data_IF_497414905403
#
_entry.id   IF_497414905403
#
_cell.length_a   1.000
_cell.length_b   1.000
_cell.length_c   1.000
_cell.angle_alpha   90.00
_cell.angle_beta   90.00
_cell.angle_gamma   90.00
#
_symmetry.space_group_name_H-M   'P 1'
#
loop_
_entity.id
_entity.type
_entity.pdbx_description
1 polymer ?
#
# COMPACT_ATOMS: atom_id res chain seq x y z
N UNK A 1 -12.88 -19.25 19.93
CA UNK A 1 -12.95 -19.76 18.47
C UNK A 1 -12.42 -18.54 17.82
N UNK A 2 -12.35 -18.35 16.04
CA UNK A 2 -12.19 -16.96 15.78
C UNK A 2 -13.33 -16.95 14.98
N UNK A 3 -13.72 -16.06 14.31
CA UNK A 3 -14.59 -15.98 13.28
C UNK A 3 -13.90 -14.67 12.50
N UNK A 4 -13.62 -14.74 11.26
CA UNK A 4 -13.73 -13.48 10.16
C UNK A 4 -14.53 -13.75 8.93
N UNK A 5 -14.68 -12.45 8.64
CA UNK A 5 -15.53 -12.07 7.39
C UNK A 5 -14.67 -11.50 6.74
N UNK A 6 -14.64 -11.92 5.34
CA UNK A 6 -13.72 -10.98 3.62
C UNK A 6 -14.59 -11.49 3.00
N UNK A 7 -14.49 -9.70 2.77
CA UNK A 7 -15.61 -9.11 1.55
C UNK A 7 -15.02 -8.42 0.23
N UNK A 8 -15.35 -8.48 -0.54
CA UNK A 8 -14.02 -7.74 -1.77
C UNK A 8 -15.16 -7.81 -2.86
N UNK A 9 -15.02 -6.19 -3.48
CA UNK A 9 -15.44 -6.15 -4.95
C UNK A 9 -14.36 -5.60 -5.68
N UNK A 10 -14.76 -5.82 -6.98
CA UNK A 10 -13.91 -5.36 -7.76
C UNK A 10 -15.18 -4.50 -9.38
N UNK A 11 -14.69 -3.27 -8.85
CA UNK A 11 -15.63 -2.68 -10.59
C UNK A 11 -14.64 -2.10 -11.46
N UNK A 12 -14.79 -2.01 -13.07
CA UNK A 12 -14.57 -1.41 -13.97
C UNK A 12 -15.61 -0.57 -14.31
N UNK A 13 -15.05 1.07 -14.24
CA UNK A 13 -15.61 1.99 -14.62
C UNK A 13 -15.25 3.13 -15.51
N UNK A 14 -16.25 4.24 -16.05
CA UNK A 14 -15.17 4.70 -17.23
C UNK A 14 -14.29 5.69 -16.74
N UNK A 15 -13.99 6.03 -15.45
CA UNK A 15 -13.24 7.06 -14.71
C UNK A 15 -12.05 5.82 -14.37
N UNK A 16 -12.14 4.90 -14.79
CA UNK A 16 -10.87 3.52 -14.02
C UNK A 16 -11.55 2.47 -13.29
N UNK A 17 -10.55 2.07 -12.64
CA UNK A 17 -10.88 0.30 -12.00
C UNK A 17 -11.04 0.81 -10.34
N UNK A 18 -11.26 0.07 -9.61
CA UNK A 18 -11.91 0.57 -8.26
C UNK A 18 -11.88 -1.20 -7.63
N UNK A 19 -10.68 -1.60 -6.85
CA UNK A 19 -10.67 -2.65 -6.14
C UNK A 19 -11.13 -2.24 -4.53
N UNK A 20 -12.07 -2.62 -3.64
CA UNK A 20 -12.10 -2.81 -2.66
C UNK A 20 -12.25 -4.16 -1.77
N UNK A 21 -11.03 -3.98 -0.11
CA UNK A 21 -11.32 -4.98 0.56
C UNK A 21 -11.96 -4.40 1.52
N UNK A 22 -12.66 -5.49 2.96
CA UNK A 22 -12.89 -5.13 3.68
C UNK A 22 -12.80 -6.18 4.50
N UNK A 23 -11.85 -6.40 5.83
CA UNK A 23 -11.78 -7.54 6.38
C UNK A 23 -12.47 -6.98 7.99
N UNK A 24 -13.00 -8.02 8.73
CA UNK A 24 -13.76 -8.18 9.98
C UNK A 24 -13.25 -9.59 10.60
N UNK A 25 -12.22 -9.54 11.44
CA UNK A 25 -12.11 -10.68 12.69
C UNK A 25 -11.77 -10.62 14.06
N UNK A 26 -12.74 -11.68 14.99
CA UNK A 26 -12.15 -11.32 16.13
C UNK A 26 -12.41 -12.71 16.69
N UNK A 27 -11.70 -13.18 18.09
CA UNK A 27 -11.74 -14.28 18.26
C UNK A 27 -12.71 -14.27 19.76
N UNK A 28 -13.33 -15.05 20.43
CA UNK A 28 -14.22 -15.31 20.86
C UNK A 28 -13.66 -16.26 22.15
N UNK A 29 -13.75 -15.68 23.46
CA UNK A 29 -13.47 -16.86 24.63
C UNK A 29 -14.14 -16.09 25.86
N UNK A 30 -14.75 -17.25 26.33
CA UNK A 30 -15.84 -17.33 27.64
C UNK A 30 -16.47 -16.25 27.50
N UNK A 31 -17.38 -15.92 26.23
CA UNK A 31 -18.64 -15.15 25.57
C UNK A 31 -18.09 -13.67 25.40
N UNK A 32 -16.71 -13.17 25.60
CA UNK A 32 -15.86 -12.02 25.00
C UNK A 32 -15.46 -12.03 23.74
N UNK A 33 -15.75 -10.65 23.39
CA UNK A 33 -15.09 -10.83 22.05
C UNK A 33 -13.12 -10.55 22.61
N UNK A 34 -12.18 -10.98 21.60
CA UNK A 34 -10.86 -11.06 22.07
C UNK A 34 -10.19 -10.43 20.79
N UNK A 35 -9.07 -9.66 20.46
CA UNK A 35 -8.33 -9.63 19.22
C UNK A 35 -8.86 -8.92 18.27
N UNK A 36 -9.66 -7.99 18.55
CA UNK A 36 -10.74 -7.60 17.35
C UNK A 36 -10.02 -6.86 16.19
N UNK A 37 -10.40 -6.97 14.69
CA UNK A 37 -9.13 -6.05 13.84
C UNK A 37 -10.49 -5.79 12.76
N UNK A 38 -10.49 -4.60 12.79
CA UNK A 38 -11.50 -4.25 11.46
C UNK A 38 -10.40 -3.66 10.45
N UNK A 39 -10.46 -4.07 9.30
CA UNK A 39 -9.61 -3.60 8.07
C UNK A 39 -10.22 -3.06 6.37
N UNK A 40 -9.72 -1.79 5.75
CA UNK A 40 -9.96 -1.81 4.40
C UNK A 40 -8.82 -1.51 3.44
N UNK A 41 -8.78 -1.91 2.47
CA UNK A 41 -8.40 -1.50 1.26
C UNK A 41 -8.78 -1.86 0.36
N UNK A 42 -8.43 -0.51 -0.37
CA UNK A 42 -8.98 0.19 -1.55
C UNK A 42 -7.82 0.28 -2.78
N UNK A 43 -7.63 -0.04 -3.59
CA UNK A 43 -7.40 0.58 -5.05
C UNK A 43 -7.83 0.71 -6.22
N UNK A 44 -7.63 1.90 -6.75
CA UNK A 44 -7.81 2.39 -8.09
C UNK A 44 -6.72 2.76 -8.73
N UNK A 45 -7.14 2.94 -10.03
CA UNK A 45 -6.49 3.58 -11.01
C UNK A 45 -7.24 4.12 -12.13
N UNK A 46 -6.86 4.91 -12.52
CA UNK A 46 -7.47 5.69 -14.06
C UNK A 46 -7.09 5.31 -14.99
N UNK A 47 -8.14 5.17 -16.53
CA UNK A 47 -7.85 4.77 -17.23
C UNK A 47 -6.83 5.22 -17.59
N UNK A 48 -5.94 4.79 -19.00
CA UNK A 48 -4.61 4.89 -19.47
C UNK A 48 -4.58 6.33 -20.31
N UNK A 49 -4.44 7.71 -20.10
CA UNK A 49 -4.56 8.96 -20.27
C UNK A 49 -3.48 8.86 -21.88
N UNK A 50 -3.88 9.40 -23.19
CA UNK A 50 -2.91 9.75 -23.91
C UNK A 50 -1.80 11.43 -23.93
N UNK A 51 -1.04 11.33 -23.44
CA UNK A 51 -0.33 12.81 -23.20
C UNK A 51 0.10 13.32 -24.95
N UNK A 52 -0.08 12.44 -25.99
CA UNK A 52 0.48 12.73 -27.35
C UNK A 52 2.16 12.00 -27.57
N UNK A 53 2.44 12.04 -28.64
CA UNK A 53 4.03 11.72 -28.92
C UNK A 53 4.04 9.74 -28.11
N UNK A 54 3.19 9.46 -27.92
CA UNK A 54 3.14 7.80 -27.54
C UNK A 54 3.39 7.93 -26.50
N UNK A 55 3.30 8.76 -25.58
CA UNK A 55 3.36 9.13 -23.99
C UNK A 55 1.89 8.48 -23.31
N UNK A 56 1.93 8.29 -22.48
CA UNK A 56 0.37 7.41 -21.81
C UNK A 56 1.02 7.89 -20.15
N UNK A 57 -0.09 7.80 -19.56
CA UNK A 57 0.09 8.13 -18.25
C UNK A 57 -1.06 7.59 -17.53
N UNK A 58 -0.72 6.63 -16.20
CA UNK A 58 -2.03 6.29 -15.37
C UNK A 58 -1.56 6.84 -13.77
N UNK A 59 -2.70 6.84 -13.36
CA UNK A 59 -2.97 7.44 -11.74
C UNK A 59 -3.40 6.49 -11.22
N UNK A 60 -2.46 5.79 -10.11
CA UNK A 60 -3.25 4.97 -9.12
C UNK A 60 -3.28 5.38 -7.40
N UNK A 61 -4.09 4.98 -7.18
CA UNK A 61 -4.28 5.52 -5.16
C UNK A 61 -4.62 4.48 -4.77
N UNK A 62 -3.94 4.48 -3.50
CA UNK A 62 -4.14 3.34 -2.15
C UNK A 62 -4.81 3.65 -1.34
N UNK A 63 -5.52 3.48 -0.73
CA UNK A 63 -6.40 3.77 0.69
C UNK A 63 -6.21 2.74 1.53
N UNK A 64 -5.46 2.49 2.75
CA UNK A 64 -5.69 1.28 3.51
C UNK A 64 -5.74 2.20 5.02
N UNK A 65 -7.15 1.36 5.92
CA UNK A 65 -7.23 2.00 7.30
C UNK A 65 -7.66 0.41 8.25
N UNK A 66 -6.72 0.67 9.09
CA UNK A 66 -6.85 -0.26 9.58
C UNK A 66 -7.40 0.07 11.39
N UNK A 67 -7.74 -0.64 12.65
CA UNK A 67 -8.66 -0.69 13.57
C UNK A 67 -8.58 -1.88 14.53
N UNK A 68 -7.58 -2.11 15.44
CA UNK A 68 -7.39 -3.21 16.33
C UNK A 68 -8.43 -2.38 17.65
N UNK A 69 -9.40 -3.47 18.37
CA UNK A 69 -10.40 -3.63 18.60
C UNK A 69 -10.18 -4.57 19.97
N UNK A 70 -10.38 -4.18 21.50
CA UNK A 70 -10.31 -5.37 22.44
C UNK A 70 -8.95 -5.94 22.64
N UNK A 71 -7.96 -5.67 22.28
CA UNK A 71 -6.79 -6.00 22.26
C UNK A 71 -5.78 -6.66 23.96
N UNK A 72 -5.71 -7.22 23.50
CA UNK A 72 -4.86 -7.86 25.31
C UNK A 72 -3.34 -8.05 24.78
N UNK A 73 -3.35 -8.24 23.74
CA UNK A 73 -0.95 -8.32 23.45
C UNK A 73 -0.81 -7.37 23.00
N UNK A 74 0.80 -6.49 22.79
CA UNK A 74 0.75 -5.91 22.09
C UNK A 74 0.84 -5.90 20.89
N UNK A 75 0.28 -6.14 20.05
CA UNK A 75 -0.14 -6.35 18.53
C UNK A 75 -0.19 -4.73 17.98
N UNK A 76 0.42 -4.64 17.21
CA UNK A 76 0.44 -3.37 16.33
C UNK A 76 0.17 -3.62 15.14
N UNK A 77 -0.49 -2.62 14.32
CA UNK A 77 -0.06 -2.26 12.53
C UNK A 77 0.83 -1.62 12.37
N UNK A 78 1.45 -1.92 11.73
CA UNK A 78 2.60 -1.39 10.72
C UNK A 78 2.23 -0.92 9.49
N UNK A 79 2.83 0.70 9.17
CA UNK A 79 2.49 1.19 8.02
C UNK A 79 4.13 1.22 7.33
N UNK A 80 4.88 0.64 7.41
CA UNK A 80 6.39 0.32 6.65
C UNK A 80 6.21 -0.29 5.80
N UNK A 81 6.60 -0.67 4.89
CA UNK A 81 7.29 -1.11 3.72
C UNK A 81 5.97 -1.14 2.85
N UNK A 82 5.46 -2.31 2.47
CA UNK A 82 4.60 -2.16 1.26
C UNK A 82 3.13 -2.46 1.85
N UNK A 83 3.12 -2.53 3.23
CA UNK A 83 1.79 -2.25 4.17
C UNK A 83 1.77 -0.54 4.08
N UNK A 84 2.63 -0.06 3.79
CA UNK A 84 2.34 1.80 4.01
C UNK A 84 3.36 2.59 3.46
N UNK A 85 4.40 2.85 3.75
CA UNK A 85 5.04 3.71 3.52
C UNK A 85 6.30 3.04 2.63
N UNK A 86 6.39 2.70 1.75
CA UNK A 86 7.39 1.95 1.11
C UNK A 86 8.86 2.59 0.97
N UNK A 87 10.04 1.64 1.29
CA UNK A 87 11.31 2.20 1.66
C UNK A 87 11.60 2.21 2.68
N UNK A 88 10.84 2.08 3.91
CA UNK A 88 11.46 2.20 4.65
C UNK A 88 11.06 1.38 6.05
N UNK A 89 11.93 1.64 7.33
CA UNK A 89 11.19 0.38 8.06
C UNK A 89 11.46 1.34 9.36
N UNK A 90 10.24 1.59 10.72
CA UNK A 90 10.63 2.20 11.99
C UNK A 90 9.44 1.60 12.81
N UNK A 91 10.34 1.28 14.07
CA UNK A 91 9.01 1.28 15.03
C UNK A 91 8.06 2.41 15.17
N UNK A 92 8.32 3.74 14.72
CA UNK A 92 7.54 5.01 15.73
C UNK A 92 6.15 4.75 13.84
N UNK A 93 6.11 3.80 12.93
CA UNK A 93 5.40 3.47 12.04
C UNK A 93 4.45 2.27 12.82
N UNK A 94 4.01 2.82 13.93
CA UNK A 94 2.68 1.27 14.53
C UNK A 94 2.30 2.01 15.37
N UNK A 95 0.74 1.15 15.55
CA UNK A 95 -0.31 1.64 16.16
C UNK A 95 -1.14 0.85 15.94
N UNK A 96 -2.19 0.91 17.25
CA UNK A 96 -3.80 0.14 16.92
C UNK A 96 -4.43 0.78 16.18
N UNK A 97 -4.07 2.15 15.19
CA UNK A 97 -5.12 2.14 14.19
C UNK A 97 -4.02 2.54 13.19
N UNK A 98 -4.47 2.66 11.71
CA UNK A 98 -3.35 3.07 10.92
C UNK A 98 -4.59 3.62 9.81
N UNK A 99 -3.67 4.90 8.97
CA UNK A 99 -4.88 4.95 7.78
C UNK A 99 -2.96 5.54 6.64
N UNK A 100 -3.76 4.59 5.74
CA UNK A 100 -2.69 5.23 4.73
C UNK A 100 -2.95 5.30 3.42
N UNK A 101 -2.79 6.55 3.07
CA UNK A 101 -2.64 7.14 1.55
C UNK A 101 -1.84 7.49 0.93
N UNK A 102 -1.83 6.42 -0.73
CA UNK A 102 -0.57 6.51 -1.38
C UNK A 102 -0.96 6.59 -3.04
N UNK A 103 -0.30 8.22 -3.43
CA UNK A 103 -0.91 8.70 -4.47
C UNK A 103 0.76 8.03 -5.66
N UNK A 104 0.83 7.52 -6.85
CA UNK A 104 1.22 7.18 -7.89
C UNK A 104 1.22 7.88 -9.18
N UNK A 105 1.62 8.30 -9.81
CA UNK A 105 1.67 8.17 -11.08
C UNK A 105 2.67 7.78 -12.22
N UNK A 106 2.33 6.91 -12.88
CA UNK A 106 3.11 6.74 -14.14
C UNK A 106 3.65 7.09 -15.52
N UNK A 107 4.19 7.34 -16.33
CA UNK A 107 4.70 7.90 -17.11
C UNK A 107 4.85 6.90 -18.22
N UNK A 108 4.33 6.43 -19.14
CA UNK A 108 4.82 5.01 -19.82
C UNK A 108 5.55 5.80 -21.09
N UNK A 109 6.58 5.50 -21.54
CA UNK A 109 7.69 6.40 -22.64
C UNK A 109 7.17 5.51 -23.88
N UNK A 110 7.96 6.29 -24.97
CA UNK A 110 7.92 5.42 -25.85
C UNK A 110 9.38 4.76 -26.48
N UNK A 111 10.45 5.43 -25.20
CA UNK A 111 11.84 5.10 -25.46
C UNK A 111 12.37 3.44 -24.75
N UNK A 112 12.68 2.84 -25.91
CA UNK A 112 13.33 1.36 -25.88
C UNK A 112 14.86 1.96 -26.03
N UNK A 113 15.27 0.93 -24.76
CA UNK A 113 17.02 1.19 -25.07
C UNK A 113 16.96 -0.36 -24.48
N UNK A 114 18.09 -0.67 -25.34
CA UNK A 114 18.62 -2.02 -25.33
C UNK A 114 17.68 -3.39 -25.04
N UNK A 115 16.22 -2.82 -25.49
CA UNK A 115 15.35 -4.05 -25.30
C UNK A 115 14.03 -3.65 -23.85
N UNK A 116 14.29 -2.74 -23.41
CA UNK A 116 14.23 -1.80 -22.06
C UNK A 116 13.50 -1.14 -22.43
N UNK A 117 12.23 -1.25 -21.95
CA UNK A 117 10.87 0.14 -21.95
C UNK A 117 10.87 0.89 -20.88
N UNK A 118 11.30 2.16 -20.54
CA UNK A 118 11.49 2.93 -19.65
C UNK A 118 10.00 3.36 -19.39
N UNK A 119 9.40 3.81 -17.72
CA UNK A 119 8.61 4.46 -17.06
C UNK A 119 8.74 5.36 -15.63
N UNK A 120 9.14 6.19 -16.35
CA UNK A 120 9.51 7.23 -15.13
C UNK A 120 8.01 7.43 -14.31
N UNK A 121 8.16 7.32 -12.85
CA UNK A 121 7.32 7.64 -11.93
C UNK A 121 7.12 8.66 -11.05
N UNK A 122 5.95 9.22 -9.97
CA UNK A 122 6.54 10.22 -9.45
C UNK A 122 5.16 8.78 -8.07
N UNK A 123 5.76 9.51 -7.07
CA UNK A 123 4.54 8.95 -5.79
C UNK A 123 4.68 9.86 -4.35
N UNK A 124 3.71 9.56 -3.77
CA UNK A 124 3.46 10.12 -2.68
C UNK A 124 2.86 9.25 -1.67
N UNK A 125 3.41 9.06 -0.15
CA UNK A 125 2.71 8.10 0.61
C UNK A 125 2.36 9.02 1.72
N UNK A 126 1.01 9.22 2.34
CA UNK A 126 1.03 9.52 3.44
C UNK A 126 0.62 8.57 4.57
N UNK A 127 0.96 8.65 6.30
CA UNK A 127 0.55 7.64 6.83
C UNK A 127 0.70 7.97 7.99
N UNK A 128 -0.42 7.59 8.95
CA UNK A 128 -0.81 8.06 10.44
C UNK A 128 -1.45 6.69 11.11
N UNK A 129 -0.91 6.98 12.36
CA UNK A 129 -0.58 5.45 13.61
C UNK A 129 -1.38 6.52 14.54
N UNK A 130 -2.03 5.68 15.52
CA UNK A 130 -2.28 6.13 16.67
C UNK A 130 -2.56 5.03 17.51
N UNK A 131 -2.37 5.25 18.90
CA UNK A 131 -3.06 4.24 20.05
C UNK A 131 -4.27 4.64 20.27
N UNK A 132 -4.97 3.23 21.26
CA UNK A 132 -6.29 3.57 22.13
C UNK A 132 -6.24 5.06 22.86
N UNK A 133 -7.30 5.54 22.14
CA UNK A 133 -7.59 6.73 22.99
C UNK A 133 -7.44 8.45 22.13
N UNK A 134 -6.44 7.97 21.27
CA UNK A 134 -5.75 9.37 20.81
C UNK A 134 -6.55 8.87 19.39
N UNK A 135 -7.22 10.33 18.92
CA UNK A 135 -7.84 10.55 17.59
C UNK A 135 -7.01 10.08 15.76
N UNK A 136 -6.84 9.98 15.54
CA UNK A 136 -6.18 8.98 14.37
C UNK A 136 -5.75 10.41 13.03
N UNK A 137 -6.62 11.14 12.90
CA UNK A 137 -6.34 12.45 12.14
C UNK A 137 -5.29 13.37 13.06
N UNK A 138 -5.33 13.13 13.95
CA UNK A 138 -4.84 14.28 14.81
C UNK A 138 -3.04 14.23 15.36
N UNK A 139 -2.71 13.07 15.51
CA UNK A 139 -1.13 12.75 15.21
C UNK A 139 -0.50 13.17 14.22
N UNK A 140 0.46 13.60 14.19
CA UNK A 140 1.70 13.76 13.21
C UNK A 140 1.48 12.86 12.22
N UNK A 141 1.37 13.24 10.51
CA UNK A 141 1.38 12.16 9.62
C UNK A 141 2.94 12.10 9.66
N UNK A 142 3.12 10.82 8.81
CA UNK A 142 4.19 10.33 8.09
C UNK A 142 4.53 10.49 6.93
N UNK A 143 5.46 11.36 6.03
CA UNK A 143 5.18 11.51 4.70
C UNK A 143 6.71 10.42 3.80
N UNK A 144 6.41 10.15 2.71
CA UNK A 144 7.00 9.51 1.94
C UNK A 144 6.44 9.59 0.44
N UNK A 145 7.77 10.11 0.08
CA UNK A 145 7.48 10.81 -1.06
C UNK A 145 8.67 11.00 -2.09
N UNK A 146 9.06 10.85 -3.92
CA UNK A 146 9.70 10.82 -4.21
C UNK A 146 9.48 10.34 -5.92
N UNK A 147 10.61 9.94 -6.65
CA UNK A 147 10.47 9.79 -8.73
C UNK A 147 11.46 8.74 -8.23
N UNK A 148 11.20 7.88 -9.57
CA UNK A 148 11.89 6.74 -9.75
C UNK A 148 11.49 6.82 -11.28
N UNK A 149 12.13 5.32 -11.81
CA UNK A 149 12.26 5.02 -13.25
C UNK A 149 11.52 3.29 -13.46
N UNK A 150 10.94 2.70 -14.04
CA UNK A 150 10.59 1.41 -14.19
C UNK A 150 11.26 0.97 -15.27
N UNK A 151 12.18 -0.50 -15.37
CA UNK A 151 12.52 -0.90 -16.41
C UNK A 151 11.67 -1.96 -16.47
N UNK A 152 10.85 -2.59 -17.98
CA UNK A 152 10.35 -3.61 -18.43
C UNK A 152 11.18 -4.14 -19.38
N UNK A 153 11.39 -5.40 -19.23
CA UNK A 153 12.29 -6.29 -20.49
C UNK A 153 11.37 -7.21 -20.96
N UNK A 154 10.54 -7.68 -21.49
CA UNK A 154 9.95 -8.93 -21.69
C UNK A 154 10.44 -9.79 -22.11
N UNK A 155 11.88 -10.35 -22.53
CA UNK A 155 13.12 -11.07 -22.60
C UNK A 155 13.67 -11.79 -21.94
N UNK A 156 13.30 -11.28 -20.36
CA UNK A 156 14.02 -11.33 -19.15
C UNK A 156 13.20 -12.04 -18.34
N UNK A 157 13.89 -13.10 -17.34
CA UNK A 157 13.12 -13.47 -16.30
C UNK A 157 12.40 -12.75 -15.41
N UNK A 158 13.56 -11.54 -15.13
CA UNK A 158 12.57 -10.37 -14.14
C UNK A 158 11.74 -9.54 -15.32
N UNK A 159 10.80 -9.62 -15.38
CA UNK A 159 10.00 -8.41 -16.05
C UNK A 159 10.11 -7.10 -15.46
N UNK A 160 10.30 -6.98 -14.84
CA UNK A 160 10.33 -5.86 -14.03
C UNK A 160 11.03 -5.25 -12.81
N UNK A 161 11.96 -4.34 -12.94
CA UNK A 161 12.85 -3.54 -12.38
C UNK A 161 12.39 -2.57 -11.53
N UNK A 162 13.04 -1.44 -10.61
CA UNK A 162 12.64 -0.38 -10.41
C UNK A 162 13.51 0.70 -9.75
N UNK A 163 14.13 1.46 -9.81
CA UNK A 163 15.32 2.59 -9.16
C UNK A 163 14.07 3.94 -8.87
N UNK A 164 14.05 3.88 -7.55
CA UNK A 164 14.01 5.00 -6.80
C UNK A 164 14.61 6.03 -5.95
N UNK A 165 14.61 6.85 -6.11
CA UNK A 165 14.66 8.32 -5.03
C UNK A 165 13.72 8.74 -4.05
N UNK A 166 13.87 9.51 -2.90
CA UNK A 166 12.47 9.14 -1.84
C UNK A 166 12.89 9.35 -0.73
N UNK A 167 12.71 10.96 -0.66
CA UNK A 167 12.77 11.34 1.16
C UNK A 167 11.58 11.27 2.04
N UNK A 168 11.79 11.26 3.45
CA UNK A 168 10.78 10.80 4.15
C UNK A 168 10.97 12.27 5.06
N UNK A 169 9.70 12.33 5.90
CA UNK A 169 9.46 13.59 6.95
C UNK A 169 8.82 12.60 8.11
N UNK A 170 8.99 13.59 9.09
CA UNK A 170 7.84 12.81 10.45
C UNK A 170 8.34 11.71 11.11
N UNK A 171 9.26 11.17 10.82
CA UNK A 171 9.98 9.89 11.11
C UNK A 171 10.96 10.48 11.71
N UNK A 172 11.63 10.27 13.14
CA UNK A 172 12.76 10.66 14.09
C UNK A 172 13.62 9.78 14.03
N UNK A 173 13.70 8.48 13.78
CA UNK A 173 14.69 7.51 14.25
C UNK A 173 15.35 6.93 12.66
N UNK A 174 15.06 7.13 11.26
CA UNK A 174 15.67 7.22 10.34
C UNK A 174 16.51 7.55 9.94
N UNK A 175 17.29 8.24 10.47
CA UNK A 175 18.73 9.28 10.66
C UNK A 175 19.13 9.76 9.30
N UNK A 176 18.96 9.81 7.99
CA UNK A 176 19.15 10.42 7.33
C UNK A 176 17.25 10.44 6.23
N UNK A 177 16.79 11.44 5.73
CA UNK A 177 15.45 11.42 5.26
C UNK A 177 15.47 11.08 3.86
N UNK A 178 16.64 11.11 3.14
CA UNK A 178 17.02 10.63 1.83
C UNK A 178 17.07 9.38 1.46
N UNK A 179 16.97 8.33 0.80
CA UNK A 179 16.75 7.80 0.41
C UNK A 179 16.82 7.00 -1.25
N UNK A 180 17.68 6.26 -1.56
CA UNK A 180 17.83 5.26 -2.74
C UNK A 180 17.48 3.53 -2.56
N UNK A 181 16.44 3.73 -3.25
CA UNK A 181 16.34 2.28 -3.62
C UNK A 181 16.35 1.45 -5.04
N UNK A 182 16.45 0.25 -4.75
CA UNK A 182 16.60 -0.96 -5.89
C UNK A 182 15.39 -2.05 -5.83
N UNK A 183 14.43 -2.11 -6.49
CA UNK A 183 13.73 -3.37 -6.11
C UNK A 183 13.33 -3.81 -7.61
N UNK A 184 12.91 -5.34 -7.40
CA UNK A 184 12.32 -6.05 -8.34
C UNK A 184 10.63 -6.04 -8.08
N UNK A 185 10.11 -5.17 -9.45
CA UNK A 185 8.68 -4.88 -9.24
C UNK A 185 8.07 -6.17 -9.44
N UNK A 186 7.40 -6.86 -8.52
CA UNK A 186 5.46 -7.40 -8.53
C UNK A 186 5.05 -7.25 -9.77
N UNK A 187 4.84 -7.36 -10.51
CA UNK A 187 3.44 -7.09 -12.05
C UNK A 187 2.23 -7.09 -10.93
N UNK A 188 1.46 -5.84 -10.86
CA UNK A 188 -0.08 -5.59 -10.28
C UNK A 188 -0.53 -7.16 -10.06
N UNK A 189 -0.50 -8.13 -9.77
CA UNK A 189 -1.28 -9.16 -9.45
C UNK A 189 -2.96 -8.49 -9.12
N UNK A 190 -3.96 -8.29 -9.99
CA UNK A 190 -5.18 -8.26 -9.66
C UNK A 190 -5.23 -9.60 -8.42
N UNK A 191 -5.24 -8.73 -7.58
CA UNK A 191 -5.87 -10.00 -6.42
C UNK A 191 -6.93 -10.73 -7.00
N UNK A 192 -6.71 -12.38 -7.57
CA UNK A 192 -7.74 -12.76 -8.13
C UNK A 192 -8.59 -13.18 -6.86
N UNK A 193 -10.38 -13.37 -6.92
CA UNK A 193 -10.97 -14.29 -5.76
C UNK A 193 -10.28 -15.43 -5.47
N UNK A 194 -9.60 -14.76 -4.58
CA UNK A 194 -9.32 -16.03 -3.99
C UNK A 194 -10.10 -17.26 -2.96
N UNK A 195 -10.72 -18.22 -3.39
CA UNK A 195 -11.52 -19.18 -2.57
C UNK A 195 -10.24 -20.06 -1.56
N UNK A 196 -10.08 -19.66 -1.24
CA UNK A 196 -8.74 -20.49 0.07
C UNK A 196 -9.55 -20.36 1.39
N UNK A 197 -9.36 -21.33 2.07
CA UNK A 197 -9.43 -21.83 3.57
C UNK A 197 -9.54 -20.02 4.07
N UNK A 198 -10.42 -19.98 4.86
CA UNK A 198 -10.38 -18.79 6.03
C UNK A 198 -9.00 -18.38 6.72
N UNK A 199 -8.09 -17.66 6.31
CA UNK A 199 -7.76 -16.77 7.05
C UNK A 199 -7.40 -16.30 8.15
N UNK A 200 -6.97 -16.25 9.40
CA UNK A 200 -6.76 -15.66 10.69
C UNK A 200 -6.09 -14.20 9.93
N UNK A 201 -6.99 -13.49 9.61
CA UNK A 201 -6.88 -11.63 9.32
C UNK A 201 -5.20 -11.19 10.31
N UNK A 202 -4.14 -11.73 9.64
CA UNK A 202 -3.42 -11.04 10.73
C UNK A 202 -2.78 -9.30 10.78
N UNK A 203 -2.58 -8.67 11.83
CA UNK A 203 -1.89 -7.55 11.79
C UNK A 203 -0.88 -6.73 10.98
N UNK A 204 -1.19 -6.66 9.50
CA UNK A 204 -0.61 -6.14 8.74
C UNK A 204 -0.26 -4.87 8.15
#
# INVERSE_FOLDING_TARGET
KYVGLKFSKARYMKAGYLYSLVNLGTYFKGGTTEQGVFSTENNYFTPLHNLGQRWYARHFLNVKFGWGFNRFQNEYFNISGNEGIQGISSDELRGTRKLVVGVESVFFSPINFLGFRMAPFVFSNLGWTSFKGEPLLTTRPFHGYGIGFRFRNENLTFNTFQVRLSIYSGISDIGQPFRAGFEGVTPLRLKDFDISAPEIIPFR
#
